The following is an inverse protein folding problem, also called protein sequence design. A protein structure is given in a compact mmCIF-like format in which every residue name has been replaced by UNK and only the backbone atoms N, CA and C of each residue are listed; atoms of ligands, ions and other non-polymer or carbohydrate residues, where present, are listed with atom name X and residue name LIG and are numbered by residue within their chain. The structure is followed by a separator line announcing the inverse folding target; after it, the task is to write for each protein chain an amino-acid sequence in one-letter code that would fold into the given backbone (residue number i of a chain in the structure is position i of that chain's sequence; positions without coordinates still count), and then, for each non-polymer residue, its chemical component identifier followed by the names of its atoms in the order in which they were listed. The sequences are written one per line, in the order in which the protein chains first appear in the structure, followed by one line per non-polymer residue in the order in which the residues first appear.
data_IF_775750888065
#
_entry.id   IF_775750888065
#
_cell.length_a   1.000
_cell.length_b   1.000
_cell.length_c   1.000
_cell.angle_alpha   90.00
_cell.angle_beta   90.00
_cell.angle_gamma   90.00
#
_symmetry.space_group_name_H-M   'P 1'
#
loop_
_entity.id
_entity.type
_entity.pdbx_description
1 polymer ?
#
# COMPACT_ATOMS: atom_id res chain seq x y z
N UNK A 1 -17.84 -2.78 15.35
CA UNK A 1 -18.70 -2.89 13.86
C UNK A 1 -19.83 -3.04 14.76
N UNK A 2 -20.46 -2.00 15.74
CA UNK A 2 -22.05 -1.74 15.64
C UNK A 2 -22.92 -1.25 15.20
N UNK A 3 -21.92 0.27 14.50
CA UNK A 3 -23.01 1.29 14.05
C UNK A 3 -22.91 1.53 12.78
N UNK A 4 -23.46 1.05 11.71
CA UNK A 4 -23.25 0.88 10.23
C UNK A 4 -24.24 1.60 9.24
N UNK A 5 -25.01 2.20 10.39
CA UNK A 5 -26.42 2.34 9.43
C UNK A 5 -27.30 3.58 9.79
N UNK A 6 -26.60 4.46 11.10
CA UNK A 6 -27.30 5.89 11.41
C UNK A 6 -26.90 7.10 11.62
N UNK A 7 -27.21 7.74 11.26
CA UNK A 7 -26.61 9.36 10.86
C UNK A 7 -25.96 9.62 11.77
N UNK A 8 -25.68 8.77 13.50
CA UNK A 8 -25.09 9.20 14.02
C UNK A 8 -23.46 8.55 14.24
N UNK A 9 -23.43 7.20 13.17
CA UNK A 9 -22.23 6.78 12.22
C UNK A 9 -22.13 7.79 11.50
N UNK A 10 -21.81 8.41 10.51
CA UNK A 10 -21.53 9.24 9.50
C UNK A 10 -20.74 10.26 10.31
N UNK A 11 -21.79 10.71 11.57
CA UNK A 11 -21.37 12.14 12.24
C UNK A 11 -19.93 11.21 12.83
N UNK A 12 -20.20 10.55 13.57
CA UNK A 12 -18.97 9.68 14.40
C UNK A 12 -17.77 9.80 13.35
N UNK A 13 -17.77 9.27 12.11
CA UNK A 13 -16.71 9.15 11.07
C UNK A 13 -16.65 10.50 11.08
N UNK A 14 -16.91 11.73 10.66
CA UNK A 14 -16.35 12.98 10.26
C UNK A 14 -15.70 13.33 11.85
N UNK A 15 -16.19 12.75 12.91
CA UNK A 15 -15.39 13.63 14.14
C UNK A 15 -13.92 12.55 14.53
N UNK A 16 -14.01 11.77 13.57
CA UNK A 16 -12.72 10.70 14.19
C UNK A 16 -12.03 11.09 12.56
N UNK A 17 -12.00 11.75 12.03
CA UNK A 17 -11.42 12.37 10.79
C UNK A 17 -10.02 12.64 10.64
N UNK A 18 -10.39 13.97 11.36
CA UNK A 18 -8.93 14.69 11.92
C UNK A 18 -8.18 14.14 12.82
N UNK A 19 -8.55 13.09 14.03
CA UNK A 19 -7.70 12.56 14.39
C UNK A 19 -7.09 10.96 13.84
N UNK A 20 -7.80 10.81 12.74
CA UNK A 20 -7.03 9.96 11.70
C UNK A 20 -5.79 10.78 10.66
N UNK A 21 -6.16 11.64 10.47
CA UNK A 21 -5.02 12.74 9.82
C UNK A 21 -3.95 12.65 10.11
N UNK A 22 -4.17 13.25 11.79
CA UNK A 22 -2.90 14.06 12.54
C UNK A 22 -2.28 12.72 13.00
N UNK A 23 -2.78 11.22 13.06
CA UNK A 23 -1.74 10.03 13.14
C UNK A 23 -1.63 9.47 11.94
N UNK A 24 -2.23 9.84 10.70
CA UNK A 24 -1.36 9.66 9.14
C UNK A 24 -0.33 10.08 9.10
N UNK A 25 -0.22 11.58 9.66
CA UNK A 25 0.94 12.32 9.29
C UNK A 25 1.83 11.95 10.40
N UNK A 26 1.54 11.86 11.78
CA UNK A 26 2.91 11.67 12.94
C UNK A 26 3.28 10.00 12.05
N UNK A 27 2.39 8.70 12.01
CA UNK A 27 2.72 7.65 11.00
C UNK A 27 4.09 8.26 10.01
N UNK A 28 3.96 8.60 8.76
CA UNK A 28 4.53 8.97 7.49
C UNK A 28 5.71 9.64 8.29
N UNK A 29 5.48 10.23 9.07
CA UNK A 29 6.97 11.58 10.02
C UNK A 29 7.86 10.74 10.33
N UNK A 30 7.23 9.64 10.86
CA UNK A 30 8.08 8.71 12.41
C UNK A 30 8.59 7.40 11.08
N UNK A 31 7.88 7.05 10.31
CA UNK A 31 8.51 6.44 9.21
C UNK A 31 9.30 6.68 8.27
N UNK A 32 9.38 8.16 8.03
CA UNK A 32 10.83 8.56 7.57
C UNK A 32 11.75 8.76 8.18
N UNK A 33 11.50 9.00 9.43
CA UNK A 33 12.85 9.14 10.17
C UNK A 33 13.50 7.54 10.50
N UNK A 34 13.10 6.82 9.92
CA UNK A 34 13.34 5.42 10.09
C UNK A 34 13.97 5.28 8.55
N UNK A 35 14.11 6.00 7.76
CA UNK A 35 14.54 5.69 6.46
C UNK A 35 16.14 5.83 6.12
N UNK A 36 16.95 5.33 6.16
CA UNK A 36 18.36 5.41 5.93
C UNK A 36 18.92 5.83 4.44
N UNK A 37 19.16 6.76 3.85
CA UNK A 37 19.20 7.15 2.61
C UNK A 37 20.49 6.15 1.97
N UNK A 38 21.37 6.15 2.80
CA UNK A 38 22.91 5.45 2.43
C UNK A 38 22.32 3.61 1.66
N UNK A 39 21.03 3.09 2.09
CA UNK A 39 20.96 1.92 1.89
C UNK A 39 20.87 2.09 0.16
N UNK A 40 20.00 2.97 -0.66
CA UNK A 40 20.13 3.37 -2.01
C UNK A 40 21.60 3.36 -2.85
N UNK A 41 22.35 3.64 -2.18
CA UNK A 41 24.45 4.13 -2.58
C UNK A 41 24.78 2.66 -2.34
N UNK A 42 24.54 2.51 -0.68
CA UNK A 42 25.77 1.07 -0.78
C UNK A 42 24.69 -0.32 -1.27
N UNK A 43 23.34 -0.46 -1.35
CA UNK A 43 22.71 -1.82 -2.00
C UNK A 43 21.61 -1.71 -2.62
N UNK A 44 22.16 -0.71 -3.61
CA UNK A 44 20.62 -0.68 -4.95
C UNK A 44 20.17 -1.67 -5.33
N UNK A 45 20.90 -2.64 -5.61
CA UNK A 45 20.36 -3.96 -6.29
C UNK A 45 19.31 -4.42 -5.29
N UNK A 46 19.79 -4.49 -3.88
CA UNK A 46 19.03 -5.34 -2.89
C UNK A 46 18.08 -4.29 -2.87
N UNK A 47 17.96 -3.26 -2.77
CA UNK A 47 16.59 -2.29 -2.84
C UNK A 47 15.99 -2.13 -3.85
N UNK A 48 16.42 -2.89 -5.23
CA UNK A 48 15.79 -2.93 -5.88
C UNK A 48 14.94 -4.07 -6.01
N UNK A 49 15.72 -5.13 -5.61
CA UNK A 49 14.94 -6.40 -5.46
C UNK A 49 13.91 -6.90 -4.47
N UNK A 50 14.08 -5.67 -3.31
CA UNK A 50 12.82 -5.38 -2.05
C UNK A 50 11.58 -5.11 -2.64
N UNK A 51 12.00 -4.08 -3.35
CA UNK A 51 10.71 -3.66 -4.26
C UNK A 51 10.13 -4.22 -5.25
N UNK A 52 10.56 -4.92 -6.13
CA UNK A 52 10.54 -6.15 -6.77
C UNK A 52 9.24 -6.70 -6.39
N UNK A 53 9.65 -7.27 -5.14
CA UNK A 53 9.61 -8.67 -4.06
C UNK A 53 7.88 -8.41 -3.52
N UNK A 54 8.07 -6.79 -2.95
CA UNK A 54 6.63 -5.84 -2.44
C UNK A 54 5.73 -6.32 -3.28
N UNK A 55 6.32 -5.32 -4.96
CA UNK A 55 5.37 -4.80 -5.23
C UNK A 55 4.60 -6.44 -6.00
N UNK A 56 5.42 -7.63 -6.62
CA UNK A 56 5.33 -8.50 -7.34
C UNK A 56 4.49 -9.62 -7.10
N UNK A 57 4.62 -10.03 -5.92
CA UNK A 57 4.49 -10.96 -5.62
C UNK A 57 2.98 -11.28 -4.92
N UNK A 58 2.68 -10.47 -4.32
CA UNK A 58 1.19 -10.50 -3.78
C UNK A 58 0.57 -9.78 -5.33
N UNK A 59 0.63 -9.22 -5.95
CA UNK A 59 -0.10 -8.55 -6.64
C UNK A 59 0.27 -9.35 -8.12
N UNK A 60 1.08 -10.54 -8.86
CA UNK A 60 0.87 -11.32 -8.95
C UNK A 60 -0.06 -12.35 -8.67
N UNK A 61 0.04 -13.66 -7.34
CA UNK A 61 -1.04 -14.18 -6.88
C UNK A 61 -2.59 -13.32 -6.81
N UNK A 62 -2.66 -12.13 -6.12
CA UNK A 62 -3.67 -11.42 -6.46
C UNK A 62 -4.65 -11.49 -7.67
N UNK A 63 -3.82 -11.25 -8.87
CA UNK A 63 -4.15 -11.43 -10.51
C UNK A 63 -4.15 -12.87 -10.84
N UNK A 64 -3.57 -13.65 -10.32
CA UNK A 64 -3.63 -14.83 -10.44
C UNK A 64 -4.71 -15.71 -9.87
N UNK A 65 -5.22 -15.40 -9.17
CA UNK A 65 -6.51 -15.72 -8.44
C UNK A 65 -7.62 -14.69 -8.86
N UNK A 66 -7.73 -13.85 -9.38
CA UNK A 66 -9.01 -13.38 -10.15
C UNK A 66 -9.40 -13.46 -11.51
N UNK A 67 -8.31 -14.13 -12.37
CA UNK A 67 -8.11 -14.79 -13.80
C UNK A 67 -8.74 -16.18 -13.58
N UNK A 68 -8.06 -16.74 -12.48
CA UNK A 68 -8.65 -18.17 -12.29
C UNK A 68 -10.51 -18.52 -12.20
N UNK A 69 -10.80 -16.82 -11.15
CA UNK A 69 -12.32 -17.04 -10.83
C UNK A 69 -12.88 -16.28 -12.42
N UNK A 70 -12.39 -16.17 -13.10
CA UNK A 70 -12.90 -15.51 -14.69
C UNK A 70 -12.79 -14.17 -14.71
N UNK A 71 -12.13 -13.32 -13.67
CA UNK A 71 -13.06 -12.06 -13.73
C UNK A 71 -11.70 -10.90 -15.01
N UNK A 72 -12.37 -10.64 -15.63
CA UNK A 72 -11.31 -9.58 -16.57
C UNK A 72 -10.39 -8.83 -16.13
N UNK A 73 -9.73 -8.72 -16.91
CA UNK A 73 -8.17 -7.76 -16.74
C UNK A 73 -8.20 -6.52 -15.88
N UNK A 74 -9.39 -5.73 -16.58
CA UNK A 74 -9.49 -4.49 -15.47
C UNK A 74 -9.68 -5.17 -14.07
N UNK A 75 -10.65 -5.41 -13.52
CA UNK A 75 -11.04 -6.14 -12.32
C UNK A 75 -9.64 -6.90 -11.49
N UNK A 76 -8.77 -7.88 -12.20
CA UNK A 76 -8.00 -8.46 -11.85
C UNK A 76 -6.72 -7.41 -11.69
N UNK A 77 -6.51 -6.37 -12.36
CA UNK A 77 -5.57 -5.76 -12.18
C UNK A 77 -5.79 -4.53 -11.27
N UNK A 78 -7.13 -3.82 -11.19
CA UNK A 78 -7.22 -2.98 -9.97
C UNK A 78 -7.37 -4.01 -8.40
N UNK A 79 -7.43 -4.63 -8.56
CA UNK A 79 -7.49 -5.69 -6.81
C UNK A 79 -5.97 -5.72 -6.87
N UNK A 80 -5.62 -6.57 -8.31
CA UNK A 80 -3.85 -6.72 -7.98
C UNK A 80 -3.11 -5.44 -7.18
N UNK A 81 -2.82 -4.05 -7.83
CA UNK A 81 -2.87 -2.38 -7.87
C UNK A 81 -2.65 -2.19 -6.29
N UNK A 82 -4.37 -2.62 -5.82
CA UNK A 82 -5.10 -2.33 -4.69
C UNK A 82 -4.34 -3.21 -3.85
N UNK A 83 -3.57 -3.68 -3.76
CA UNK A 83 -2.64 -4.98 -2.86
C UNK A 83 -1.40 -5.04 -3.00
N UNK A 84 -0.35 -4.08 -3.81
CA UNK A 84 0.76 -3.93 -4.25
C UNK A 84 1.28 -3.43 -3.02
N UNK A 85 0.99 -1.80 -2.66
CA UNK A 85 1.75 -1.31 -1.59
C UNK A 85 1.68 -2.41 -0.16
N UNK A 86 2.63 -1.87 0.46
CA UNK A 86 2.88 -2.46 1.67
C UNK A 86 2.18 -1.79 2.84
N UNK A 87 1.42 -2.69 3.32
CA UNK A 87 0.74 -2.24 4.57
C UNK A 87 1.52 -1.42 6.14
N UNK A 88 0.81 -0.75 6.93
CA UNK A 88 1.89 0.26 8.17
C UNK A 88 1.98 -0.95 9.14
N UNK A 89 1.65 -1.86 8.95
CA UNK A 89 1.50 -3.22 10.08
C UNK A 89 3.49 -3.75 9.86
N UNK A 90 3.83 -3.84 8.42
CA UNK A 90 4.79 -4.29 8.29
C UNK A 90 6.34 -3.51 9.06
N UNK A 91 6.02 -2.60 8.80
CA UNK A 91 7.01 -1.26 9.80
C UNK A 91 7.52 -1.66 11.42
N UNK A 92 6.21 -1.87 11.80
CA UNK A 92 6.14 -2.60 12.70
C UNK A 92 6.77 -4.07 13.07
N UNK A 93 6.53 -4.75 12.49
CA UNK A 93 6.92 -5.93 12.44
C UNK A 93 8.94 -6.11 11.94
N UNK A 94 9.05 -4.95 11.00
CA UNK A 94 10.54 -5.12 10.85
C UNK A 94 11.51 -4.44 12.21
N UNK A 95 10.92 -3.24 12.70
CA UNK A 95 11.41 -2.77 13.72
C UNK A 95 11.55 -3.96 15.18
N UNK A 96 10.54 -4.47 15.10
CA UNK A 96 10.47 -4.89 16.06
C UNK A 96 11.41 -6.64 15.82
N UNK A 97 11.80 -6.92 14.62
CA UNK A 97 12.26 -7.98 14.50
C UNK A 97 13.74 -7.00 14.82
N UNK A 98 14.08 -6.34 14.53
CA UNK A 98 15.80 -5.69 14.42
C UNK A 98 15.72 -5.67 16.30
N UNK A 99 14.58 -5.22 16.84
CA UNK A 99 14.86 -5.02 18.42
C UNK A 99 15.10 -6.45 19.42
N UNK A 100 14.46 -7.41 18.45
CA UNK A 100 14.77 -8.85 19.05
C UNK A 100 15.87 -9.64 18.62
N UNK A 101 16.80 -8.79 17.77
CA UNK A 101 17.67 -9.53 17.41
C UNK A 101 17.62 -10.24 15.59
N UNK A 102 16.59 -10.64 15.77
CA UNK A 102 15.92 -11.88 14.64
C UNK A 102 16.36 -11.24 13.29
N UNK A 103 15.81 -9.89 13.10
CA UNK A 103 16.71 -9.60 11.85
C UNK A 103 18.25 -8.79 11.82
N UNK A 104 18.71 -8.49 10.85
CA UNK A 104 19.60 -7.61 10.56
C UNK A 104 19.20 -5.82 10.51
N UNK A 105 20.16 -5.17 11.40
CA UNK A 105 19.28 -3.43 10.69
C UNK A 105 19.20 -3.48 9.09
N UNK A 106 20.46 -3.85 8.43
CA UNK A 106 20.31 -3.39 6.52
C UNK A 106 18.85 -4.31 6.18
N UNK A 107 18.10 -5.31 6.98
CA UNK A 107 16.89 -5.78 6.70
C UNK A 107 15.88 -4.74 7.04
N UNK A 108 15.74 -3.85 7.66
CA UNK A 108 15.05 -2.86 8.15
C UNK A 108 15.21 -1.80 6.87
N UNK A 109 16.33 -1.10 6.51
CA UNK A 109 16.73 0.07 6.35
C UNK A 109 16.30 -0.73 4.72
N UNK A 110 16.21 -2.02 4.10
CA UNK A 110 16.02 -2.64 2.69
C UNK A 110 14.31 -2.36 2.47
N UNK A 111 13.60 -2.90 3.52
CA UNK A 111 12.23 -2.86 3.97
C UNK A 111 11.52 -1.27 3.89
N UNK A 112 11.99 -0.59 4.83
CA UNK A 112 11.82 0.79 4.38
C UNK A 112 11.85 1.60 3.48
N UNK A 113 13.05 1.25 2.95
CA UNK A 113 13.36 2.05 1.37
C UNK A 113 12.49 1.26 0.30
N UNK A 114 12.47 -0.26 0.47
CA UNK A 114 10.99 -0.70 -0.31
C UNK A 114 9.64 0.01 -0.06
N UNK A 115 9.52 -0.22 1.01
CA UNK A 115 8.13 0.52 1.75
C UNK A 115 7.87 1.91 0.87
N UNK A 116 8.51 2.65 0.98
CA UNK A 116 8.78 4.26 0.67
C UNK A 116 8.25 4.18 -0.91
N UNK A 117 8.95 3.51 -1.48
CA UNK A 117 9.26 3.57 -3.21
C UNK A 117 7.67 2.75 -3.58
N UNK A 118 7.58 1.73 -2.70
CA UNK A 118 5.90 0.93 -2.95
C UNK A 118 4.88 1.79 -2.91
N UNK A 119 4.63 2.73 -1.57
CA UNK A 119 3.85 3.62 -1.52
C UNK A 119 3.38 4.90 -2.76
N UNK A 120 5.10 5.53 -3.20
CA UNK A 120 4.90 6.46 -3.83
C UNK A 120 4.77 6.01 -5.44
N UNK A 121 5.03 4.60 -5.30
CA UNK A 121 4.25 4.04 -7.18
C UNK A 121 3.11 3.42 -6.82
N UNK A 122 2.45 3.44 -6.03
CA UNK A 122 1.03 2.98 -6.10
C UNK A 122 -0.29 3.42 -6.55
N UNK A 123 -0.30 5.04 -6.42
CA UNK A 123 -0.81 6.26 -7.33
C UNK A 123 -0.62 5.73 -8.65
N UNK A 124 0.19 5.57 -9.04
CA UNK A 124 0.90 5.66 -10.49
C UNK A 124 0.13 4.26 -11.28
N UNK A 125 0.58 3.49 -10.58
CA UNK A 125 -0.09 2.05 -11.34
C UNK A 125 -1.52 1.85 -11.27
N UNK A 126 -2.43 2.77 -10.19
CA UNK A 126 -3.61 3.11 -10.39
C UNK A 126 -3.83 4.25 -11.78
N UNK A 127 -3.42 5.24 -11.70
CA UNK A 127 -3.47 6.26 -13.19
C UNK A 127 -2.97 5.37 -14.39
N UNK A 128 -2.20 4.15 -14.38
CA UNK A 128 -1.75 3.89 -15.58
C UNK A 128 -3.11 2.48 -15.95
N UNK A 129 -4.07 1.88 -15.09
CA UNK A 129 -4.49 1.44 -15.35
C UNK A 129 -5.51 1.83 -15.83
N UNK A 130 -6.10 3.35 -15.08
CA UNK A 130 -7.29 3.78 -15.73
C UNK A 130 -7.32 4.52 -16.55
N UNK A 131 -6.02 4.76 -17.08
CA UNK A 131 -5.88 5.10 -18.38
C UNK A 131 -5.50 4.01 -19.33
N UNK A 132 -5.52 2.97 -19.14
CA UNK A 132 -5.22 1.59 -20.02
C UNK A 132 -7.12 1.18 -20.17
N UNK A 133 -8.21 1.38 -18.98
CA UNK A 133 -9.61 0.73 -18.57
C UNK A 133 -9.91 2.06 -18.31
N UNK A 134 -10.30 2.94 -19.58
CA UNK A 134 -11.37 4.36 -18.93
C UNK A 134 -12.28 3.90 -18.36
N UNK A 135 -13.16 4.37 -16.85
CA UNK A 135 -14.06 4.13 -16.74
C UNK A 135 -15.53 4.25 -17.88
N UNK A 136 -16.29 3.21 -18.11
CA UNK A 136 -17.00 3.11 -18.56
C UNK A 136 -18.45 4.32 -18.48
N UNK A 137 -18.25 5.33 -18.97
CA UNK A 137 -19.74 6.57 -18.25
C UNK A 137 -20.79 5.98 -17.91
N UNK A 138 -20.65 6.35 -16.70
CA UNK A 138 -22.19 5.35 -15.48
C UNK A 138 -23.58 6.18 -16.96
N UNK A 139 -24.32 5.05 -16.92
CA UNK A 139 -25.64 5.60 -18.13
C UNK A 139 -26.30 6.90 -17.51
N UNK A 140 -25.75 7.97 -18.11
CA UNK A 140 -26.88 9.40 -17.25
C UNK A 140 -28.54 8.04 -16.41
N UNK A 141 -28.57 8.57 -15.30
CA UNK A 141 -30.09 8.99 -14.80
C UNK A 141 -30.96 9.82 -15.09
N UNK A 142 -31.37 9.54 -16.71
CA UNK A 142 -32.53 10.09 -17.02
C UNK A 142 -33.60 9.69 -16.24
N UNK A 143 -33.92 10.38 -15.26
CA UNK A 143 -35.42 10.23 -14.71
C UNK A 143 -35.81 11.83 -14.19
#
# INVERSE_FOLDING_TARGET
MVMAGSTLSAQAMKDVMPLRDAFAVLFFVSVGMLFNPLVLIENPLAVLATVLVILLVKSLAAWGIMRAFGHDDERALTIAASLAQIGEFSFILIVMGVNLAIVPQVASDLVVAGAMASILINPLLFRLIDRKFPARPKPEQTA
#
